data_IF_500743463058
#
_entry.id   IF_500743463058
#
_cell.length_a   1.000
_cell.length_b   1.000
_cell.length_c   1.000
_cell.angle_alpha   90.00
_cell.angle_beta   90.00
_cell.angle_gamma   90.00
#
_symmetry.space_group_name_H-M   'P 1'
#
loop_
_entity.id
_entity.type
_entity.pdbx_description
1 polymer ?
#
# COMPACT_ATOMS: atom_id res chain seq x y z
N UNK A 1 33.46 -4.78 22.23
CA UNK A 1 33.52 -4.74 20.59
C UNK A 1 31.66 -3.70 20.29
N UNK A 2 32.49 -2.42 19.62
CA UNK A 2 31.13 -1.91 19.01
C UNK A 2 30.28 -2.62 17.70
N UNK A 3 29.52 -3.07 17.69
CA UNK A 3 29.00 -3.71 17.06
C UNK A 3 28.64 -2.46 15.82
N UNK A 4 29.35 -3.00 14.38
CA UNK A 4 29.23 -1.58 13.18
C UNK A 4 27.13 -1.66 13.03
N UNK A 5 26.70 -1.05 13.31
CA UNK A 5 25.14 -0.25 12.79
C UNK A 5 25.19 -0.69 11.54
N UNK A 6 24.78 -1.14 10.93
CA UNK A 6 24.16 -1.51 9.63
C UNK A 6 23.83 -0.28 9.31
N UNK A 7 24.41 0.29 8.16
CA UNK A 7 24.67 1.76 7.92
C UNK A 7 23.05 1.35 6.56
N UNK A 8 22.03 2.78 6.84
CA UNK A 8 21.31 2.97 5.88
C UNK A 8 21.38 2.87 4.68
N UNK A 9 20.30 1.34 3.70
CA UNK A 9 20.56 1.55 2.40
C UNK A 9 20.08 1.99 1.36
N UNK A 10 20.60 3.03 0.87
CA UNK A 10 19.95 3.77 -0.27
C UNK A 10 19.09 2.74 -1.28
N UNK A 11 17.66 2.54 -1.41
CA UNK A 11 17.40 2.22 -2.21
C UNK A 11 16.09 2.70 -3.59
N UNK A 12 15.59 2.13 -4.46
CA UNK A 12 15.35 2.83 -5.84
C UNK A 12 13.70 2.04 -6.07
N UNK A 13 13.09 3.24 -6.35
CA UNK A 13 11.64 2.61 -6.23
C UNK A 13 11.50 1.30 -7.44
N UNK A 14 10.92 0.43 -7.41
CA UNK A 14 10.36 -0.66 -7.91
C UNK A 14 9.09 -0.50 -8.60
N UNK A 15 9.67 0.05 -10.19
CA UNK A 15 8.85 0.39 -11.28
C UNK A 15 8.74 -0.89 -12.13
N UNK A 16 7.21 -1.26 -11.96
CA UNK A 16 7.38 -2.42 -12.99
C UNK A 16 5.74 -1.51 -14.27
N UNK A 17 6.23 -2.39 -15.55
CA UNK A 17 5.39 -2.13 -16.57
C UNK A 17 4.66 -2.83 -16.88
N UNK A 18 3.44 -3.13 -17.35
CA UNK A 18 2.67 -4.14 -16.97
C UNK A 18 1.38 -3.97 -18.42
N UNK A 19 1.98 -5.17 -19.35
CA UNK A 19 0.96 -4.57 -20.73
C UNK A 19 -0.42 -5.67 -20.71
N UNK A 20 -1.26 -5.45 -20.51
CA UNK A 20 -2.30 -6.50 -21.11
C UNK A 20 -2.33 -7.24 -22.31
N UNK A 21 -3.43 -8.21 -22.42
CA UNK A 21 -3.51 -8.91 -23.84
C UNK A 21 -4.45 -7.83 -24.52
N UNK A 22 -4.60 -7.93 -25.23
CA UNK A 22 -5.55 -7.43 -26.47
C UNK A 22 -7.21 -7.92 -25.72
N UNK A 23 -8.07 -7.31 -25.55
CA UNK A 23 -9.99 -7.57 -25.24
C UNK A 23 -10.42 -7.74 -26.80
N UNK A 24 -11.77 -9.00 -26.41
CA UNK A 24 -12.24 -9.32 -27.48
C UNK A 24 -12.77 -7.57 -28.69
N UNK A 25 -13.07 -6.85 -27.73
CA UNK A 25 -13.76 -6.00 -28.14
C UNK A 25 -12.49 -5.01 -29.26
N UNK A 26 -11.26 -5.03 -28.54
CA UNK A 26 -10.61 -4.47 -29.28
C UNK A 26 -9.87 -5.17 -30.36
N UNK A 27 -9.92 -6.54 -30.63
CA UNK A 27 -9.62 -7.23 -31.92
C UNK A 27 -10.72 -7.18 -32.49
N UNK A 28 -11.93 -6.76 -32.86
CA UNK A 28 -12.78 -6.50 -34.13
C UNK A 28 -13.01 -5.59 -34.33
N UNK A 29 -12.54 -4.40 -34.29
CA UNK A 29 -12.69 -3.48 -35.57
C UNK A 29 -11.12 -3.54 -36.31
N UNK A 30 -11.63 -3.51 -37.53
CA UNK A 30 -10.77 -4.11 -39.03
C UNK A 30 -9.42 -2.90 -38.53
N UNK A 31 -9.30 -1.81 -38.01
CA UNK A 31 -8.02 -1.19 -38.24
C UNK A 31 -7.11 -1.21 -36.64
N UNK A 32 -7.93 -1.64 -35.25
CA UNK A 32 -7.25 -1.89 -33.85
C UNK A 32 -6.01 -2.56 -34.13
N UNK A 33 -4.63 -2.32 -34.61
CA UNK A 33 -3.65 -3.35 -35.27
C UNK A 33 -2.72 -3.04 -33.46
N UNK A 34 -1.98 -3.57 -32.62
CA UNK A 34 -1.12 -3.82 -31.33
C UNK A 34 -0.19 -1.99 -31.45
N UNK A 35 -0.67 -1.26 -30.74
CA UNK A 35 0.14 0.23 -30.69
C UNK A 35 1.25 0.10 -30.43
N UNK A 36 1.92 -0.92 -29.85
CA UNK A 36 3.41 -1.49 -28.73
C UNK A 36 3.82 -2.48 -29.56
N UNK A 37 5.06 -2.60 -29.43
CA UNK A 37 5.49 -3.44 -30.05
C UNK A 37 6.69 -3.46 -28.43
N UNK A 38 7.25 -4.95 -27.89
CA UNK A 38 7.73 -4.82 -26.82
C UNK A 38 9.19 -6.09 -26.76
N UNK A 39 10.62 -5.45 -26.70
CA UNK A 39 11.51 -6.45 -26.50
C UNK A 39 12.32 -6.07 -25.45
N UNK A 40 12.95 -7.57 -25.11
CA UNK A 40 13.64 -7.23 -23.59
C UNK A 40 13.19 -6.53 -22.49
N UNK A 41 13.10 -5.08 -22.33
CA UNK A 41 13.12 -4.27 -21.46
C UNK A 41 12.20 -2.96 -21.67
N UNK A 42 12.06 -3.04 -23.40
CA UNK A 42 12.25 -1.98 -23.86
C UNK A 42 10.44 -2.35 -24.80
N UNK A 43 9.61 -1.08 -24.88
CA UNK A 43 8.21 -0.87 -24.92
C UNK A 43 8.61 -0.19 -26.31
N UNK A 44 8.13 -0.18 -27.21
CA UNK A 44 8.41 0.99 -28.69
C UNK A 44 7.01 1.07 -29.55
N UNK A 45 6.71 2.23 -29.09
CA UNK A 45 5.07 2.68 -30.14
C UNK A 45 5.44 2.10 -32.06
N UNK A 46 4.40 1.26 -32.13
CA UNK A 46 4.14 0.69 -33.68
C UNK A 46 4.13 2.35 -35.08
N UNK A 47 4.65 2.54 -35.41
CA UNK A 47 4.43 3.31 -36.47
C UNK A 47 3.67 2.83 -38.05
N UNK A 48 2.27 3.19 -37.75
CA UNK A 48 1.13 2.45 -39.02
C UNK A 48 1.23 3.84 -40.22
N UNK A 49 1.70 3.63 -41.28
CA UNK A 49 2.14 4.15 -42.38
C UNK A 49 0.31 4.24 -42.61
N UNK A 50 0.60 5.84 -42.68
CA UNK A 50 -0.83 6.81 -43.18
C UNK A 50 -1.29 6.22 -44.25
N UNK A 51 -2.83 5.85 -43.71
CA UNK A 51 -3.25 5.58 -45.34
C UNK A 51 -3.57 6.68 -46.41
N UNK A 52 -3.01 6.57 -47.44
CA UNK A 52 -3.02 7.56 -47.98
C UNK A 52 -4.68 7.76 -48.83
N UNK A 53 -5.54 8.67 -47.93
CA UNK A 53 -6.88 9.16 -47.73
C UNK A 53 -7.66 9.72 -46.97
N UNK A 54 -6.52 9.57 -45.34
CA UNK A 54 -7.25 10.44 -44.21
C UNK A 54 -6.94 11.49 -43.98
N UNK A 55 -7.42 12.89 -44.88
CA UNK A 55 -7.51 14.31 -44.69
C UNK A 55 -8.33 14.21 -42.94
N UNK A 56 -8.49 13.80 -42.36
CA UNK A 56 -8.94 14.08 -41.28
C UNK A 56 -8.33 15.32 -40.34
N UNK A 57 -9.09 15.91 -39.79
CA UNK A 57 -8.50 17.56 -38.62
C UNK A 57 -7.58 16.57 -37.43
N UNK A 58 -8.13 14.92 -36.97
CA UNK A 58 -7.88 14.02 -35.95
C UNK A 58 -6.19 13.61 -36.63
N UNK A 59 -6.14 13.04 -37.44
CA UNK A 59 -5.32 12.36 -38.25
C UNK A 59 -3.93 13.52 -38.09
N UNK A 60 -4.37 14.73 -38.10
CA UNK A 60 -3.22 15.74 -38.41
C UNK A 60 -2.82 16.25 -37.05
N UNK A 61 -3.88 16.24 -35.94
CA UNK A 61 -4.13 16.32 -34.62
C UNK A 61 -3.04 15.63 -33.96
N UNK A 62 -3.34 14.35 -34.29
CA UNK A 62 -2.36 13.07 -33.75
C UNK A 62 -0.68 12.91 -34.05
N UNK A 63 -0.85 13.42 -35.60
CA UNK A 63 0.72 13.86 -35.86
C UNK A 63 1.56 14.43 -35.15
N UNK A 64 0.92 15.85 -34.63
CA UNK A 64 1.62 16.67 -34.44
C UNK A 64 1.51 16.45 -33.06
N UNK A 65 0.88 15.55 -31.89
CA UNK A 65 0.54 15.51 -30.45
C UNK A 65 2.01 13.91 -30.50
N UNK A 66 2.47 13.19 -31.56
CA UNK A 66 2.71 12.31 -31.80
C UNK A 66 4.82 13.03 -31.63
N UNK A 67 4.93 13.84 -32.81
CA UNK A 67 6.12 14.51 -32.87
C UNK A 67 7.11 14.93 -31.79
N UNK A 68 6.35 15.29 -30.44
CA UNK A 68 7.32 15.63 -29.07
C UNK A 68 7.03 14.31 -27.90
N UNK A 69 6.38 12.63 -28.68
CA UNK A 69 6.50 11.79 -27.84
C UNK A 69 8.03 10.78 -28.09
N UNK A 70 8.17 10.49 -26.63
CA UNK A 70 9.51 9.12 -27.03
C UNK A 70 8.52 7.61 -27.64
N UNK A 71 9.13 7.75 -28.92
CA UNK A 71 8.93 6.59 -29.77
C UNK A 71 9.10 4.97 -29.17
N UNK A 72 10.28 5.18 -27.73
CA UNK A 72 10.42 3.81 -27.44
C UNK A 72 11.36 4.10 -25.42
N UNK A 73 10.58 3.43 -24.39
CA UNK A 73 10.31 3.43 -23.27
C UNK A 73 11.35 2.49 -22.72
N UNK A 74 12.45 2.27 -22.00
CA UNK A 74 13.23 1.17 -21.39
C UNK A 74 12.92 1.11 -19.73
N UNK A 75 12.14 -0.20 -18.94
CA UNK A 75 12.03 -0.10 -17.41
C UNK A 75 13.11 -1.09 -17.24
N UNK A 76 13.35 -1.24 -16.03
CA UNK A 76 13.89 -2.47 -15.43
C UNK A 76 13.09 -3.34 -15.30
N UNK A 77 12.28 -3.44 -15.31
CA UNK A 77 11.00 -4.50 -15.36
C UNK A 77 9.34 -3.83 -16.23
N UNK A 78 9.47 -5.30 -17.21
CA UNK A 78 8.60 -4.92 -18.09
C UNK A 78 7.70 -6.61 -18.88
N UNK A 79 6.46 -6.24 -18.39
CA UNK A 79 5.64 -7.55 -18.45
C UNK A 79 4.76 -7.65 -19.31
N UNK A 80 5.28 -8.73 -20.55
CA UNK A 80 4.28 -8.97 -21.53
C UNK A 80 3.06 -9.55 -21.13
N UNK A 81 1.48 -9.24 -22.35
CA UNK A 81 0.63 -10.12 -21.92
C UNK A 81 0.34 -11.15 -21.05
N UNK A 82 1.72 -12.38 -21.33
CA UNK A 82 1.58 -13.47 -20.94
C UNK A 82 2.07 -13.82 -20.07
N UNK A 83 2.56 -12.43 -19.05
CA UNK A 83 3.37 -12.60 -18.04
C UNK A 83 2.06 -13.11 -16.56
N UNK A 84 1.84 -14.17 -16.01
CA UNK A 84 1.14 -14.32 -14.92
C UNK A 84 1.47 -13.11 -13.63
N UNK A 85 0.32 -12.67 -12.75
CA UNK A 85 0.05 -12.12 -11.59
C UNK A 85 1.61 -12.23 -10.69
N UNK A 86 1.64 -13.99 -10.78
CA UNK A 86 2.41 -14.45 -9.77
C UNK A 86 3.98 -13.95 -9.96
N UNK A 87 4.38 -13.89 -11.21
CA UNK A 87 6.08 -13.39 -11.62
C UNK A 87 6.08 -11.87 -11.45
N UNK A 88 4.65 -11.09 -11.84
CA UNK A 88 5.04 -9.64 -11.43
C UNK A 88 4.89 -9.50 -9.85
N UNK A 89 4.09 -10.24 -9.33
CA UNK A 89 4.50 -10.04 -8.00
C UNK A 89 6.04 -10.37 -7.18
N UNK A 90 6.68 -11.72 -7.72
CA UNK A 90 7.93 -11.77 -6.93
C UNK A 90 8.76 -11.32 -7.63
N UNK A 91 8.59 -10.17 -8.77
CA UNK A 91 9.48 -9.89 -9.66
C UNK A 91 9.58 -8.46 -8.70
N UNK A 92 8.59 -7.68 -7.99
CA UNK A 92 8.15 -5.92 -8.00
C UNK A 92 7.75 -6.29 -6.40
N UNK A 93 6.84 -6.80 -6.22
CA UNK A 93 6.14 -6.16 -4.32
C UNK A 93 6.94 -6.95 -3.18
N UNK A 94 7.48 -8.97 -3.92
CA UNK A 94 7.44 -9.68 -2.79
C UNK A 94 8.27 -9.21 -1.54
N UNK A 95 9.40 -8.47 -1.89
CA UNK A 95 10.82 -7.66 -1.24
C UNK A 95 9.80 -6.60 -0.33
N UNK A 96 9.10 -5.81 -0.77
CA UNK A 96 8.77 -4.94 -0.05
C UNK A 96 7.67 -5.63 0.88
N UNK A 97 7.12 -6.41 0.53
CA UNK A 97 5.95 -7.18 1.53
C UNK A 97 7.05 -7.81 2.44
N UNK A 98 8.12 -8.37 2.38
CA UNK A 98 9.41 -8.58 3.37
C UNK A 98 10.12 -7.96 4.06
N UNK A 99 10.25 -6.93 3.65
CA UNK A 99 10.50 -5.67 4.11
C UNK A 99 9.76 -4.92 5.87
N UNK A 100 8.20 -5.64 5.39
CA UNK A 100 7.43 -4.83 6.18
C UNK A 100 7.86 -5.92 7.37
N UNK A 101 7.58 -7.16 7.25
CA UNK A 101 7.83 -8.47 7.88
C UNK A 101 8.79 -8.40 9.08
N UNK A 102 10.00 -8.32 8.28
CA UNK A 102 11.46 -8.73 8.78
C UNK A 102 12.16 -7.51 9.51
N UNK A 103 11.95 -5.82 8.70
CA UNK A 103 12.61 -4.69 9.25
C UNK A 103 11.51 -3.78 9.64
N UNK A 104 10.24 -4.27 10.07
CA UNK A 104 9.83 -3.21 10.53
C UNK A 104 9.15 -1.75 9.54
N UNK A 105 9.50 -2.15 8.67
CA UNK A 105 9.28 -0.66 7.25
C UNK A 105 8.42 -0.77 6.49
N UNK A 106 7.27 0.30 6.46
CA UNK A 106 6.69 0.55 5.88
C UNK A 106 6.85 0.60 4.39
N UNK A 107 5.37 0.08 3.66
CA UNK A 107 5.81 -0.47 2.05
C UNK A 107 3.82 0.40 1.35
N UNK A 108 4.46 0.61 0.25
CA UNK A 108 3.50 1.23 -0.73
C UNK A 108 3.27 0.08 -2.11
N UNK A 109 2.40 -0.69 -2.64
CA UNK A 109 2.29 -1.41 -3.25
C UNK A 109 1.29 -0.68 -4.26
N UNK A 110 1.48 0.09 -5.69
CA UNK A 110 -0.01 1.03 -6.30
C UNK A 110 0.20 0.62 -7.89
N UNK A 111 -1.22 0.51 -7.89
CA UNK A 111 -1.13 0.27 -9.35
C UNK A 111 -1.76 1.64 -10.07
N UNK A 112 -0.84 1.98 -11.19
CA UNK A 112 -1.60 2.85 -12.16
C UNK A 112 -1.68 2.70 -13.37
N UNK A 113 -2.82 3.56 -13.88
CA UNK A 113 -2.81 3.53 -15.66
C UNK A 113 -4.46 3.91 -15.84
N UNK A 114 -4.86 3.94 -16.96
CA UNK A 114 -6.02 4.33 -17.96
C UNK A 114 -7.30 3.22 -17.45
N UNK A 115 -8.20 3.36 -17.47
CA UNK A 115 -9.77 2.45 -17.47
C UNK A 115 -9.10 1.35 -18.37
N UNK A 116 -9.47 -0.04 -17.64
CA UNK A 116 -9.93 -1.10 -18.44
C UNK A 116 -8.22 -1.46 -18.65
N UNK A 117 -6.82 -1.29 -18.30
CA UNK A 117 -5.74 -1.11 -18.48
C UNK A 117 -4.88 -2.61 -17.72
N UNK A 118 -5.94 -2.77 -16.51
CA UNK A 118 -5.76 -3.76 -15.79
C UNK A 118 -5.28 -3.66 -13.89
N UNK A 119 -5.27 -2.38 -13.93
CA UNK A 119 -5.01 -2.59 -12.43
C UNK A 119 -5.63 -3.22 -11.53
N UNK A 120 -7.08 -3.40 -11.77
CA UNK A 120 -8.14 -4.13 -10.82
C UNK A 120 -7.46 -5.32 -10.62
N UNK A 121 -7.09 -6.30 -12.01
CA UNK A 121 -6.45 -7.19 -12.01
C UNK A 121 -5.89 -8.13 -11.57
N UNK A 122 -4.72 -6.95 -11.54
CA UNK A 122 -3.17 -6.99 -11.33
C UNK A 122 -3.30 -6.92 -9.32
N UNK A 123 -4.06 -6.45 -8.89
CA UNK A 123 -4.25 -6.03 -7.72
C UNK A 123 -5.06 -6.76 -6.58
N UNK A 124 -6.35 -6.69 -7.32
CA UNK A 124 -7.41 -7.57 -6.56
C UNK A 124 -7.89 -8.45 -7.05
N UNK A 125 -7.59 -8.63 -8.48
CA UNK A 125 -8.29 -9.94 -8.85
C UNK A 125 -7.93 -11.86 -8.43
N UNK A 126 -8.30 -12.37 -8.98
CA UNK A 126 -8.34 -14.28 -8.34
C UNK A 126 -6.90 -13.87 -8.68
N UNK A 127 -5.93 -14.52 -7.72
CA UNK A 127 -4.33 -14.80 -7.99
C UNK A 127 -3.50 -13.27 -7.70
N UNK A 128 -4.62 -11.98 -7.46
CA UNK A 128 -3.61 -10.83 -7.51
C UNK A 128 -2.70 -11.04 -6.55
N UNK A 129 -2.00 -9.42 -6.66
CA UNK A 129 -0.96 -9.23 -5.99
C UNK A 129 -1.25 -9.25 -4.08
N UNK A 130 -2.23 -8.89 -3.99
CA UNK A 130 -3.11 -8.56 -2.28
C UNK A 130 -2.83 -10.15 -2.37
N UNK A 131 -3.86 -11.03 -2.84
CA UNK A 131 -3.81 -12.50 -2.39
C UNK A 131 -2.77 -13.97 -2.37
N UNK A 132 -2.00 -12.69 -3.48
CA UNK A 132 -0.31 -13.34 -3.08
C UNK A 132 0.47 -12.95 -1.97
N UNK A 133 0.65 -11.61 -1.87
CA UNK A 133 1.14 -10.93 -0.39
C UNK A 133 0.26 -11.77 1.00
N UNK A 134 -0.13 -11.93 1.18
CA UNK A 134 -1.28 -12.43 2.30
C UNK A 134 -0.59 -13.78 2.46
N UNK A 135 -0.37 -14.74 1.30
CA UNK A 135 0.10 -16.23 1.33
C UNK A 135 1.62 -16.19 1.93
N UNK A 136 2.57 -14.65 1.03
CA UNK A 136 3.76 -15.01 1.92
C UNK A 136 3.53 -14.54 2.94
N UNK A 137 2.93 -13.25 3.35
CA UNK A 137 2.81 -12.92 5.06
C UNK A 137 2.81 -14.09 6.13
N UNK A 138 1.78 -14.97 5.92
CA UNK A 138 1.30 -16.02 6.64
C UNK A 138 2.13 -17.26 6.85
N UNK A 139 2.87 -17.46 5.38
CA UNK A 139 3.88 -18.21 5.19
C UNK A 139 4.95 -18.31 6.30
N UNK A 140 5.72 -16.71 6.73
CA UNK A 140 6.48 -15.81 6.95
C UNK A 140 6.10 -16.36 8.38
N UNK A 141 4.98 -16.23 9.17
CA UNK A 141 4.26 -16.08 10.28
C UNK A 141 4.72 -17.20 10.63
N UNK A 142 4.18 -18.38 9.88
CA UNK A 142 4.45 -20.29 10.21
C UNK A 142 5.98 -20.48 10.44
N UNK A 143 6.75 -19.67 9.45
CA UNK A 143 8.42 -20.32 9.56
C UNK A 143 9.26 -19.48 10.92
N UNK A 144 8.50 -18.47 11.22
CA UNK A 144 9.03 -17.57 12.54
C UNK A 144 8.44 -18.11 13.55
N UNK A 145 7.68 -18.67 13.53
CA UNK A 145 6.75 -19.15 14.68
C UNK A 145 7.00 -19.64 16.44
N UNK A 146 8.50 -19.82 16.12
CA UNK A 146 8.83 -20.34 17.33
C UNK A 146 10.39 -19.19 18.01
N UNK A 147 10.50 -18.41 16.85
CA UNK A 147 11.10 -17.00 17.66
C UNK A 147 10.35 -15.62 17.49
N UNK A 148 9.44 -15.62 17.00
CA UNK A 148 8.50 -14.08 16.96
C UNK A 148 7.12 -14.24 16.88
N UNK A 149 6.28 -13.44 17.28
CA UNK A 149 4.74 -13.24 17.79
C UNK A 149 4.31 -12.25 16.88
N UNK A 150 3.47 -12.50 15.95
CA UNK A 150 2.50 -11.50 14.73
C UNK A 150 1.52 -11.00 15.53
N UNK A 151 1.06 -9.70 15.28
CA UNK A 151 -0.20 -9.54 15.14
C UNK A 151 -0.44 -8.65 13.64
N UNK A 152 -1.26 -9.48 13.00
CA UNK A 152 -2.04 -9.37 11.72
C UNK A 152 -3.03 -8.40 11.90
N UNK A 153 -3.75 -6.76 11.18
CA UNK A 153 -4.68 -6.49 11.07
C UNK A 153 -4.86 -5.87 9.95
N UNK A 154 -5.93 -5.69 9.34
CA UNK A 154 -6.69 -5.35 7.96
C UNK A 154 -7.92 -4.55 8.23
N UNK A 155 -7.61 -3.83 6.79
CA UNK A 155 -8.95 -2.20 6.55
C UNK A 155 -8.74 -2.58 5.19
N UNK A 156 -9.91 -2.47 5.15
CA UNK A 156 -10.89 -2.34 3.68
C UNK A 156 -11.52 -0.80 3.27
N UNK A 157 -10.77 0.04 2.59
CA UNK A 157 -11.18 1.49 2.25
C UNK A 157 -11.51 1.89 0.81
N UNK A 158 -12.22 2.04 0.61
CA UNK A 158 -12.70 2.99 -0.53
C UNK A 158 -12.01 4.52 -0.48
N UNK A 159 -11.73 5.37 -1.49
CA UNK A 159 -11.60 6.93 -1.33
C UNK A 159 -12.62 7.40 -2.40
N UNK A 160 -13.68 7.92 -2.67
CA UNK A 160 -14.18 8.29 -3.66
C UNK A 160 -14.82 10.09 -3.39
N UNK A 161 -14.40 10.87 -4.35
CA UNK A 161 -14.77 12.13 -4.23
C UNK A 161 -14.26 12.65 -2.99
N UNK A 162 -12.99 12.21 -2.50
CA UNK A 162 -12.16 12.93 -1.34
C UNK A 162 -13.47 12.41 0.24
N UNK A 163 -14.32 11.53 0.00
CA UNK A 163 -14.67 10.41 1.18
C UNK A 163 -14.79 8.81 1.10
N UNK A 164 -14.54 8.76 2.50
CA UNK A 164 -14.18 7.04 2.28
C UNK A 164 -15.38 6.21 2.55
N UNK A 165 -15.15 5.31 2.28
CA UNK A 165 -16.01 4.36 2.01
C UNK A 165 -15.55 2.80 3.39
N UNK A 166 -15.90 2.38 4.04
CA UNK A 166 -15.34 1.35 4.78
C UNK A 166 -15.86 0.21 3.85
N UNK A 167 -14.93 -0.63 3.29
CA UNK A 167 -15.67 -1.63 2.63
C UNK A 167 -15.77 -3.04 3.67
N UNK A 168 -15.05 -3.43 4.82
CA UNK A 168 -15.34 -3.97 5.80
C UNK A 168 -16.32 -4.28 7.05
N UNK A 169 -17.17 -3.06 7.02
CA UNK A 169 -18.44 -2.77 7.83
C UNK A 169 -19.99 -3.75 7.62
N UNK A 170 -20.02 -4.31 8.54
CA UNK A 170 -21.42 -5.03 8.17
C UNK A 170 -22.67 -4.38 8.43
N UNK A 171 -22.45 -2.93 9.16
CA UNK A 171 -23.83 -2.86 9.76
C UNK A 171 -22.98 -0.56 9.61
N UNK A 172 -23.85 0.10 9.29
CA UNK A 172 -24.24 1.65 9.46
C UNK A 172 -23.21 1.84 10.73
N UNK A 173 -21.99 2.03 10.84
CA UNK A 173 -21.32 2.99 11.88
C UNK A 173 -21.90 4.32 11.94
N UNK A 174 -22.04 4.86 13.28
CA UNK A 174 -22.62 6.06 13.08
C UNK A 174 -21.29 6.93 13.47
N UNK A 175 -19.66 6.68 13.41
CA UNK A 175 -19.51 7.82 13.24
C UNK A 175 -18.60 7.41 11.85
N UNK A 176 -18.53 9.01 11.23
CA UNK A 176 -18.13 8.81 9.75
C UNK A 176 -16.41 8.52 9.99
N UNK A 177 -15.88 8.05 9.00
CA UNK A 177 -14.46 7.80 8.85
C UNK A 177 -13.81 8.74 8.29
N UNK A 178 -13.06 9.51 8.77
CA UNK A 178 -12.03 10.22 8.59
C UNK A 178 -10.61 10.64 8.99
N UNK A 179 -10.05 11.34 8.66
CA UNK A 179 -8.32 11.62 8.54
C UNK A 179 -7.96 12.53 9.82
N UNK A 180 -7.45 11.98 11.13
CA UNK A 180 -7.25 13.11 12.41
C UNK A 180 -5.51 13.34 12.22
N UNK A 181 -5.33 14.83 12.78
CA UNK A 181 -4.26 15.18 12.35
C UNK A 181 -3.51 15.17 14.22
N UNK A 182 -2.28 14.05 14.45
CA UNK A 182 -1.57 13.89 15.62
C UNK A 182 -1.04 14.64 15.87
N UNK A 183 -0.49 14.76 17.44
CA UNK A 183 0.04 15.87 17.65
C UNK A 183 1.17 16.48 16.94
N UNK A 184 2.30 15.58 15.93
CA UNK A 184 3.16 15.55 15.64
C UNK A 184 3.14 15.69 13.99
N UNK A 185 1.98 15.72 13.57
CA UNK A 185 1.64 16.04 12.39
C UNK A 185 1.61 14.71 11.22
N UNK A 186 1.45 13.35 11.60
CA UNK A 186 0.85 12.69 11.31
C UNK A 186 -0.83 12.21 11.32
N UNK A 187 -0.69 11.77 10.01
CA UNK A 187 -2.60 11.61 9.70
C UNK A 187 -3.05 10.03 10.21
N UNK A 188 -3.70 10.24 11.33
CA UNK A 188 -4.55 8.85 11.77
C UNK A 188 -5.50 8.45 11.08
N UNK A 189 -6.19 7.33 10.71
CA UNK A 189 -7.60 7.27 9.96
C UNK A 189 -8.30 6.48 11.02
N UNK A 190 -9.26 7.03 11.19
CA UNK A 190 -10.31 6.71 12.88
C UNK A 190 -11.93 6.66 11.96
N UNK A 191 -12.57 5.84 12.83
CA UNK A 191 -13.97 5.38 12.61
C UNK A 191 -13.90 4.27 11.31
N UNK A 192 -13.09 3.41 11.06
CA UNK A 192 -12.71 2.35 10.43
C UNK A 192 -12.78 1.22 11.05
N UNK A 193 -13.40 0.24 10.17
CA UNK A 193 -13.31 -1.24 10.82
C UNK A 193 -11.58 -1.83 10.63
N UNK A 194 -11.39 -2.17 11.36
CA UNK A 194 -10.34 -2.88 11.35
C UNK A 194 -9.95 -4.13 12.30
N UNK A 195 -9.78 -5.39 11.69
CA UNK A 195 -9.87 -6.51 12.02
C UNK A 195 -8.61 -7.67 11.84
N UNK A 196 -8.59 -8.24 13.06
CA UNK A 196 -7.41 -8.96 13.24
C UNK A 196 -7.46 -10.38 12.99
N UNK A 197 -6.67 -10.74 11.99
CA UNK A 197 -6.32 -11.57 10.95
C UNK A 197 -6.17 -12.33 11.46
N UNK A 198 -6.03 -13.95 11.98
CA UNK A 198 -5.51 -15.13 12.78
C UNK A 198 -4.97 -16.13 11.50
N UNK A 199 -5.37 -16.57 9.93
CA UNK A 199 -4.78 -17.28 9.15
C UNK A 199 -5.27 -17.00 7.90
N UNK A 200 -4.36 -17.59 7.14
CA UNK A 200 -4.59 -16.81 5.60
C UNK A 200 -6.22 -17.19 5.01
N UNK A 201 -6.61 -17.86 5.26
CA UNK A 201 -7.99 -18.42 4.95
C UNK A 201 -8.77 -17.14 5.58
N UNK A 202 -8.41 -16.88 7.06
CA UNK A 202 -9.28 -15.67 7.06
C UNK A 202 -8.82 -14.61 6.29
N UNK A 203 -8.01 -14.40 6.57
CA UNK A 203 -7.11 -12.95 5.44
C UNK A 203 -8.15 -12.82 3.99
N UNK A 204 -8.08 -13.90 3.48
CA UNK A 204 -8.87 -14.08 2.27
C UNK A 204 -10.13 -13.90 2.25
N UNK A 205 -10.71 -14.85 3.42
CA UNK A 205 -12.41 -14.16 2.93
C UNK A 205 -12.89 -12.98 3.60
N UNK A 206 -12.05 -12.47 4.10
CA UNK A 206 -12.27 -10.73 4.31
C UNK A 206 -11.86 -9.83 3.41
N UNK A 207 -11.02 -10.20 2.36
CA UNK A 207 -10.75 -9.76 1.27
C UNK A 207 -12.36 -10.05 -0.01
N UNK A 208 -12.24 -11.05 0.22
CA UNK A 208 -13.16 -11.48 -1.02
C UNK A 208 -14.88 -10.54 -1.00
N UNK A 209 -15.12 -10.94 1.10
CA UNK A 209 -15.80 -10.02 1.25
C UNK A 209 -15.92 -8.49 0.93
N UNK A 210 -14.78 -8.13 1.10
CA UNK A 210 -15.12 -6.49 0.61
C UNK A 210 -14.75 -5.98 -0.66
N UNK A 211 -14.40 -7.15 -1.79
CA UNK A 211 -14.86 -7.02 -2.60
C UNK A 211 -16.13 -7.34 -3.65
N UNK A 212 -16.54 -8.18 -2.84
CA UNK A 212 -18.00 -8.64 -2.93
C UNK A 212 -19.27 -7.56 -2.33
N UNK A 213 -18.80 -6.78 -1.75
CA UNK A 213 -19.73 -5.60 -1.47
C UNK A 213 -20.89 -4.94 -2.15
N UNK A 214 -22.03 -4.87 -2.02
CA UNK A 214 -23.04 -4.53 -2.57
C UNK A 214 -22.61 -2.66 -2.75
N UNK A 215 -23.09 -1.91 -3.72
CA UNK A 215 -22.79 -0.82 -3.91
C UNK A 215 -21.58 -0.36 -4.82
N UNK A 216 -20.31 -1.34 -4.93
CA UNK A 216 -19.63 -0.95 -5.46
C UNK A 216 -19.76 -1.41 -7.13
N UNK A 217 -20.18 -2.08 -7.56
CA UNK A 217 -20.67 -2.23 -9.00
C UNK A 217 -20.77 -1.00 -9.97
N UNK A 218 -21.61 -0.20 -9.76
CA UNK A 218 -21.91 1.34 -10.70
C UNK A 218 -20.85 2.41 -10.47
N UNK A 219 -19.95 2.67 -9.61
CA UNK A 219 -19.08 3.37 -9.19
C UNK A 219 -17.42 3.64 -9.08
N UNK A 220 -17.17 2.28 -9.71
CA UNK A 220 -16.02 2.18 -9.65
C UNK A 220 -15.52 2.54 -10.56
N UNK A 221 -15.50 3.92 -11.01
CA UNK A 221 -14.73 4.31 -12.53
C UNK A 221 -13.90 5.35 -11.78
N UNK A 222 -14.50 5.90 -10.80
CA UNK A 222 -13.12 7.04 -10.01
C UNK A 222 -12.68 7.49 -8.80
N UNK A 223 -12.62 6.23 -8.20
CA UNK A 223 -12.20 5.73 -6.99
C UNK A 223 -11.17 5.21 -6.45
N UNK A 224 -10.61 5.26 -5.47
CA UNK A 224 -9.41 4.29 -5.25
C UNK A 224 -9.28 3.42 -4.66
N UNK A 225 -9.06 2.04 -4.31
CA UNK A 225 -9.40 0.81 -3.18
C UNK A 225 -8.02 0.99 -2.83
N UNK A 226 -8.43 0.70 -1.28
CA UNK A 226 -6.94 0.43 -0.70
C UNK A 226 -7.60 -0.68 0.51
N UNK A 227 -6.30 -1.61 0.88
CA UNK A 227 -6.00 -2.65 1.58
C UNK A 227 -4.98 -1.82 2.24
N UNK A 228 -5.20 -1.74 3.89
CA UNK A 228 -4.25 -1.44 4.74
C UNK A 228 -3.98 -2.79 5.62
N UNK A 229 -3.17 -3.47 5.75
CA UNK A 229 -2.77 -4.39 6.42
C UNK A 229 -1.15 -3.81 7.18
N UNK A 230 -1.56 -3.79 8.54
CA UNK A 230 -0.63 -3.37 9.73
C UNK A 230 -0.30 -4.66 10.27
N UNK A 231 0.92 -5.10 10.34
CA UNK A 231 1.64 -5.74 10.53
C UNK A 231 2.69 -4.81 12.32
N UNK A 232 2.22 -6.21 13.44
CA UNK A 232 3.01 -6.00 14.51
C UNK A 232 3.81 -7.22 14.95
N UNK A 233 4.92 -6.95 15.38
CA UNK A 233 5.78 -7.87 15.72
C UNK A 233 6.51 -7.64 17.45
N UNK A 234 7.09 -9.19 17.33
CA UNK A 234 7.96 -8.84 18.80
C UNK A 234 8.47 -10.35 18.80
N UNK A 235 9.78 -10.51 19.39
CA UNK A 235 10.59 -11.95 19.47
C UNK A 235 10.11 -12.48 20.70
N UNK A 236 9.97 -13.56 20.93
CA UNK A 236 9.55 -14.41 21.92
C UNK A 236 10.25 -13.91 23.00
N UNK A 237 9.81 -14.66 24.51
CA UNK A 237 10.97 -14.58 25.49
C UNK A 237 11.07 -16.08 25.71
N UNK A 238 12.52 -16.08 25.72
CA UNK A 238 12.81 -17.75 25.49
C UNK A 238 13.22 -18.23 26.86
N UNK A 239 13.31 -17.18 27.98
CA UNK A 239 14.01 -17.72 29.24
C UNK A 239 13.16 -17.45 30.46
N UNK A 240 12.86 -19.02 30.98
CA UNK A 240 11.87 -18.93 32.11
C UNK A 240 12.73 -17.65 33.42
N UNK A 241 13.59 -16.99 33.29
CA UNK A 241 14.07 -15.53 33.90
C UNK A 241 13.08 -15.04 34.28
N UNK A 242 12.81 -14.82 35.94
CA UNK A 242 11.88 -13.58 36.51
C UNK A 242 11.29 -12.74 35.55
N UNK A 243 10.25 -12.04 35.81
CA UNK A 243 9.64 -11.28 35.56
C UNK A 243 10.55 -9.67 35.85
N UNK A 244 11.75 -9.56 35.63
CA UNK A 244 12.36 -8.31 35.61
C UNK A 244 11.88 -7.62 34.36
N UNK A 245 11.38 -6.59 34.47
CA UNK A 245 11.13 -5.37 33.26
C UNK A 245 12.69 -6.06 31.97
N UNK A 246 11.46 -6.83 30.95
CA UNK A 246 12.54 -7.18 29.93
C UNK A 246 11.84 -7.53 28.51
N UNK A 247 10.37 -7.09 27.93
CA UNK A 247 9.29 -6.79 27.21
C UNK A 247 10.57 -6.55 26.04
N UNK A 248 10.70 -7.55 24.98
CA UNK A 248 11.15 -7.03 23.88
C UNK A 248 10.34 -6.13 23.05
N UNK A 249 11.32 -5.31 22.34
CA UNK A 249 10.93 -4.20 21.59
C UNK A 249 9.72 -4.45 20.32
N UNK A 250 8.10 -3.92 20.72
CA UNK A 250 6.87 -3.83 19.78
C UNK A 250 7.33 -3.57 17.96
N UNK A 251 7.71 -4.28 17.37
CA UNK A 251 8.24 -3.43 15.77
C UNK A 251 6.63 -3.50 15.11
N UNK A 252 6.11 -2.36 14.55
CA UNK A 252 4.98 -2.06 13.37
C UNK A 252 5.58 -1.47 12.23
N UNK A 253 4.85 -2.24 10.94
CA UNK A 253 4.85 -1.87 10.01
C UNK A 253 3.34 -1.48 9.08
N UNK A 254 3.80 -0.92 8.75
CA UNK A 254 1.87 -0.79 7.32
C UNK A 254 2.16 -0.60 6.25
N UNK A 255 1.62 -2.16 5.34
CA UNK A 255 1.49 -2.30 3.90
C UNK A 255 -0.09 -1.63 3.01
N UNK A 256 0.38 -0.69 2.37
CA UNK A 256 -0.86 -0.23 1.59
C UNK A 256 -0.31 -1.13 0.58
N UNK A 257 -1.75 -1.54 -0.03
CA UNK A 257 -2.08 -2.28 -1.50
C UNK A 257 -3.14 -1.28 -2.21
N UNK A 258 -2.81 -0.68 -2.93
CA UNK A 258 -3.48 0.42 -3.65
C UNK A 258 -3.82 -0.09 -4.74
N UNK A 259 -5.44 0.28 -5.77
CA UNK A 259 -5.43 0.62 -6.84
C UNK A 259 -6.24 1.90 -6.71
N UNK A 260 -5.50 2.80 -7.91
CA UNK A 260 -5.72 4.02 -8.09
C UNK A 260 -6.98 4.04 -8.84
N UNK A 261 -7.45 5.06 -9.12
CA UNK A 261 -8.76 4.99 -10.28
C UNK A 261 -7.91 5.34 -11.21
N UNK A 262 -8.75 5.52 -12.11
CA UNK A 262 -8.00 5.83 -13.78
C UNK A 262 -7.24 6.96 -13.76
N UNK A 263 -6.12 6.75 -14.72
CA UNK A 263 -5.17 7.95 -14.68
C UNK A 263 -5.87 9.25 -15.81
N UNK A 264 -6.74 8.91 -16.60
CA UNK A 264 -7.68 9.77 -17.40
C UNK A 264 -8.08 10.90 -17.25
N UNK A 265 -8.91 10.44 -14.97
CA UNK A 265 -9.83 11.18 -14.63
C UNK A 265 -9.13 12.42 -13.95
N UNK A 266 -8.00 12.97 -14.48
CA UNK A 266 -7.57 14.04 -14.35
C UNK A 266 -7.93 15.11 -15.11
N UNK A 267 -7.88 14.85 -16.21
CA UNK A 267 -8.53 15.77 -17.48
C UNK A 267 -9.90 15.80 -17.79
N UNK A 268 -10.97 15.33 -17.25
CA UNK A 268 -12.18 15.55 -17.96
C UNK A 268 -12.96 16.73 -17.44
N UNK A 269 -11.73 17.98 -17.94
CA UNK A 269 -12.84 19.41 -17.82
C UNK A 269 -12.73 19.44 -20.10
N UNK A 270 -14.08 18.90 -19.58
CA UNK A 270 -14.59 18.87 -21.31
C UNK A 270 -15.56 19.86 -21.42
N UNK A 271 -15.71 20.94 -22.18
CA UNK A 271 -16.08 21.77 -23.04
C UNK A 271 -17.15 23.13 -21.91
N UNK A 272 -16.49 23.61 -20.99
CA UNK A 272 -17.00 24.85 -19.87
C UNK A 272 -19.03 24.55 -19.17
N UNK A 273 -18.61 22.93 -19.73
CA UNK A 273 -20.37 22.69 -18.41
C UNK A 273 -19.64 21.84 -17.46
N UNK A 274 -19.31 22.51 -16.00
CA UNK A 274 -19.33 21.35 -15.19
C UNK A 274 -19.93 20.57 -14.95
N UNK A 275 -19.50 19.23 -15.50
CA UNK A 275 -20.41 18.03 -15.40
C UNK A 275 -19.63 17.52 -14.36
N UNK A 276 -20.49 17.41 -12.87
CA UNK A 276 -20.67 16.83 -11.29
C UNK A 276 -19.31 15.75 -11.82
N UNK A 277 -17.80 16.00 -11.25
CA UNK A 277 -17.02 14.81 -11.74
C UNK A 277 -16.19 15.92 -11.80
N UNK A 278 -15.19 16.58 -11.21
CA UNK A 278 -14.05 17.41 -10.89
C UNK A 278 -12.67 17.14 -10.86
N UNK A 279 -11.47 17.46 -11.39
CA UNK A 279 -10.20 17.42 -11.28
C UNK A 279 -10.22 16.46 -10.18
N UNK A 280 -9.79 14.73 -10.57
CA UNK A 280 -9.08 14.23 -9.33
C UNK A 280 -8.03 14.49 -8.42
N UNK A 281 -8.62 14.93 -7.61
CA UNK A 281 -7.17 16.05 -6.37
C UNK A 281 -6.51 14.91 -5.70
N UNK A 282 -6.96 14.05 -5.31
CA UNK A 282 -6.37 12.91 -5.07
C UNK A 282 -5.30 12.11 -5.79
N UNK A 283 -5.06 11.90 -7.04
CA UNK A 283 -4.05 11.97 -8.49
C UNK A 283 -3.00 13.22 -8.38
N UNK A 284 -3.63 14.20 -8.55
CA UNK A 284 -2.64 15.25 -8.68
C UNK A 284 -1.54 15.69 -7.76
N UNK A 285 -2.54 15.53 -6.24
CA UNK A 285 -1.28 15.50 -4.66
C UNK A 285 -0.58 14.25 -4.91
N UNK A 286 -0.97 12.87 -5.23
CA UNK A 286 -0.13 11.64 -5.27
C UNK A 286 1.11 12.16 -6.43
N UNK A 287 0.97 12.74 -7.53
CA UNK A 287 1.39 12.97 -8.66
C UNK A 287 2.98 13.89 -8.34
N UNK A 288 2.16 14.80 -7.44
CA UNK A 288 2.86 16.26 -7.06
C UNK A 288 3.98 15.57 -5.69
N UNK A 289 3.32 14.65 -5.02
CA UNK A 289 4.82 14.37 -3.99
C UNK A 289 5.28 13.33 -4.41
N UNK A 290 5.17 12.48 -5.87
CA UNK A 290 6.03 11.71 -6.09
C UNK A 290 6.84 12.50 -7.30
N UNK A 291 6.55 13.38 -8.19
CA UNK A 291 7.07 14.33 -8.80
C UNK A 291 8.61 14.96 -7.20
N UNK A 292 8.17 15.55 -6.42
CA UNK A 292 9.14 16.08 -5.41
C UNK A 292 10.05 15.23 -4.95
N UNK A 293 9.32 13.71 -4.49
CA UNK A 293 10.46 12.79 -4.29
C UNK A 293 11.47 12.63 -5.44
N UNK A 294 11.06 12.67 -7.03
CA UNK A 294 11.93 12.03 -7.97
C UNK A 294 12.99 13.07 -8.40
N UNK A 295 12.57 14.14 -7.92
CA UNK A 295 13.37 15.81 -8.22
C UNK A 295 14.60 16.10 -7.14
N UNK A 296 13.79 15.86 -6.03
CA UNK A 296 14.89 16.59 -4.52
C UNK A 296 15.50 15.70 -4.39
N UNK A 297 15.62 14.51 -5.10
CA UNK A 297 16.85 12.92 -5.05
C UNK A 297 18.09 13.41 -5.66
N UNK A 298 18.16 14.35 -6.75
CA UNK A 298 19.43 14.77 -7.70
C UNK A 298 19.71 16.36 -6.29
N UNK A 299 19.02 16.55 -5.41
CA UNK A 299 19.70 17.85 -4.42
C UNK A 299 21.33 16.68 -3.33
N UNK A 300 22.27 16.92 -3.63
CA UNK A 300 23.21 16.33 -2.46
C UNK A 300 23.69 16.86 -1.51
N UNK A 301 22.66 17.67 -0.96
CA UNK A 301 22.79 18.10 0.44
C UNK A 301 21.94 17.99 1.59
N UNK A 302 21.05 17.63 1.68
CA UNK A 302 20.05 16.91 2.58
C UNK A 302 18.96 15.93 1.61
N UNK A 303 18.59 14.64 2.37
CA UNK A 303 17.15 13.99 2.18
C UNK A 303 16.18 14.68 2.21
N UNK A 304 15.39 15.19 1.33
CA UNK A 304 13.99 15.49 1.66
C UNK A 304 13.01 15.09 3.31
N UNK A 305 13.34 15.89 3.82
CA UNK A 305 12.04 15.79 5.21
C UNK A 305 10.78 15.67 4.98
N UNK A 306 10.29 14.67 5.26
CA UNK A 306 8.75 14.30 5.19
C UNK A 306 7.62 15.14 5.67
N UNK A 307 8.37 16.63 6.11
CA UNK A 307 7.60 17.66 6.67
C UNK A 307 7.67 18.42 5.14
N UNK A 308 8.35 18.50 4.22
CA UNK A 308 7.81 19.47 2.66
C UNK A 308 7.28 18.65 1.93
N UNK A 309 6.27 17.56 2.27
CA UNK A 309 5.81 16.89 0.93
C UNK A 309 4.30 17.17 1.80
N UNK A 310 3.64 17.88 -0.03
CA UNK A 310 1.89 18.20 0.38
C UNK A 310 1.16 17.06 0.82
N UNK A 311 0.93 16.17 2.22
CA UNK A 311 0.41 15.27 2.61
C UNK A 311 -1.23 15.79 2.54
N UNK A 312 -1.25 17.04 2.93
CA UNK A 312 -2.43 17.40 3.35
C UNK A 312 -3.55 17.63 2.29
N UNK A 313 -2.97 17.61 0.97
CA UNK A 313 -3.77 18.21 -0.34
C UNK A 313 -5.15 17.27 -0.54
N UNK A 314 -4.72 16.08 0.03
CA UNK A 314 -5.72 14.76 -0.25
C UNK A 314 -5.93 13.82 0.75
N UNK A 315 -7.34 13.11 0.48
CA UNK A 315 -7.26 12.07 1.67
C UNK A 315 -6.31 10.58 1.39
N UNK A 316 -6.50 10.62 0.40
CA UNK A 316 -5.88 9.40 -0.52
C UNK A 316 -4.16 9.81 0.29
N UNK A 317 -3.49 11.44 0.09
CA UNK A 317 -2.13 11.58 0.50
C UNK A 317 -2.01 11.48 1.94
N UNK A 318 -2.89 11.50 2.68
CA UNK A 318 -2.88 11.82 3.90
C UNK A 318 -2.59 10.51 4.13
N UNK A 319 -3.71 9.68 3.80
CA UNK A 319 -3.47 7.99 4.10
C UNK A 319 -2.57 7.72 4.01
N UNK A 320 -1.77 7.37 2.70
CA UNK A 320 -0.75 7.10 2.32
C UNK A 320 0.50 7.75 3.02
N UNK A 321 0.70 8.76 4.06
CA UNK A 321 1.64 9.27 4.38
C UNK A 321 2.56 8.18 5.24
N UNK A 322 2.15 7.28 6.01
CA UNK A 322 3.09 6.75 6.72
C UNK A 322 3.96 5.83 5.54
N UNK A 323 3.13 5.61 4.47
CA UNK A 323 4.00 4.79 3.65
C UNK A 323 4.31 5.07 1.66
N UNK A 324 3.96 6.64 2.28
CA UNK A 324 4.48 7.33 0.81
C UNK A 324 5.46 8.48 1.11
N UNK A 325 7.15 7.82 1.28
CA UNK A 325 7.99 8.80 1.81
C UNK A 325 8.96 8.46 1.73
N UNK A 326 10.35 8.80 1.94
CA UNK A 326 11.70 8.63 1.93
C UNK A 326 12.37 7.10 2.94
N UNK A 327 10.97 6.81 3.65
CA UNK A 327 11.93 5.95 4.79
C UNK A 327 10.51 4.68 4.53
N UNK A 328 9.76 4.49 3.04
CA UNK A 328 9.02 3.19 3.01
C UNK A 328 9.42 2.58 1.63
N UNK A 329 8.99 1.89 1.55
CA UNK A 329 9.51 0.96 0.51
C UNK A 329 8.49 1.13 -0.58
N UNK A 330 8.44 1.22 -2.06
CA UNK A 330 8.10 1.99 -2.92
C UNK A 330 7.57 1.34 -3.81
N UNK A 331 6.33 0.70 -4.62
CA UNK A 331 6.33 -0.70 -5.55
C UNK A 331 5.12 0.15 -6.41
N UNK A 332 5.38 0.33 -7.61
CA UNK A 332 4.49 0.85 -8.36
C UNK A 332 4.68 0.14 -9.78
N UNK A 333 3.18 -0.59 -10.07
CA UNK A 333 2.76 -1.59 -11.62
C UNK A 333 1.68 -0.01 -11.82
N UNK A 334 2.44 -0.28 -13.33
CA UNK A 334 2.30 1.01 -14.30
C UNK A 334 1.56 -0.31 -15.18
N UNK A 335 -0.04 -0.22 -15.65
CA UNK A 335 -0.92 -1.24 -16.46
C UNK A 335 -0.85 -0.55 -17.69
N UNK A 336 -1.00 -1.02 -18.78
CA UNK A 336 -1.31 -0.24 -20.05
C UNK A 336 -2.27 -1.16 -20.74
N UNK A 337 -2.58 -0.31 -21.80
CA UNK A 337 -3.62 -1.18 -22.63
C UNK A 337 -2.69 -1.30 -24.12
N UNK A 338 -2.38 -2.20 -24.74
CA UNK A 338 -1.62 -2.40 -26.32
C UNK A 338 -2.56 -1.88 -27.24
N UNK A 339 -3.54 -1.32 -26.77
CA UNK A 339 -4.55 -1.10 -28.16
C UNK A 339 -4.60 0.77 -28.48
N UNK A 340 -4.43 0.93 -30.16
CA UNK A 340 -4.57 2.27 -30.81
C UNK A 340 -5.31 3.20 -29.71
N UNK A 341 -6.53 2.83 -29.56
CA UNK A 341 -7.45 4.09 -28.99
C UNK A 341 -6.31 4.23 -27.34
N UNK A 342 -5.78 3.46 -26.76
CA UNK A 342 -5.51 3.95 -25.70
C UNK A 342 -4.16 4.36 -25.67
N UNK A 343 -3.50 5.06 -26.83
CA UNK A 343 -2.40 5.45 -27.24
C UNK A 343 -1.60 6.59 -26.27
N UNK A 344 -2.73 7.75 -26.35
CA UNK A 344 -2.19 8.92 -25.38
C UNK A 344 -1.83 8.71 -23.96
N UNK A 345 -2.97 8.35 -23.23
CA UNK A 345 -2.98 7.80 -22.23
C UNK A 345 -1.94 6.50 -21.61
N UNK A 346 -1.73 5.68 -22.89
CA UNK A 346 -0.90 4.92 -22.60
C UNK A 346 1.04 5.82 -22.65
N UNK A 347 1.31 6.57 -23.47
CA UNK A 347 2.32 7.57 -22.94
C UNK A 347 2.47 8.43 -22.47
N UNK A 348 1.26 8.59 -21.75
CA UNK A 348 1.45 9.87 -20.08
C UNK A 348 1.72 8.62 -19.25
N UNK A 349 1.06 7.28 -18.93
CA UNK A 349 1.71 6.38 -18.11
C UNK A 349 3.21 5.71 -18.31
N UNK A 350 3.55 5.62 -19.25
CA UNK A 350 4.76 5.51 -19.89
C UNK A 350 5.72 6.70 -19.06
N UNK A 351 5.60 7.87 -19.58
CA UNK A 351 6.22 9.16 -19.01
C UNK A 351 6.16 9.33 -17.50
N UNK A 352 5.03 9.01 -16.78
CA UNK A 352 4.78 9.02 -15.50
C UNK A 352 5.87 8.21 -14.64
N UNK A 353 5.46 6.52 -15.47
CA UNK A 353 6.84 5.41 -14.95
C UNK A 353 8.17 6.15 -14.79
N UNK A 354 8.34 6.30 -16.11
CA UNK A 354 10.21 7.19 -16.48
C UNK A 354 10.20 8.00 -15.45
N UNK A 355 9.55 8.87 -15.06
CA UNK A 355 9.83 9.81 -14.00
C UNK A 355 9.67 9.20 -12.28
N UNK A 356 9.10 8.64 -12.05
CA UNK A 356 9.22 7.31 -10.75
C UNK A 356 10.21 6.19 -10.61
N UNK A 357 10.64 6.27 -11.49
CA UNK A 357 12.00 5.47 -11.62
C UNK A 357 12.85 5.95 -10.95
N UNK A 358 13.19 7.31 -10.85
CA UNK A 358 13.95 8.18 -10.53
C UNK A 358 14.06 8.51 -8.82
N UNK A 359 13.10 7.72 -8.11
CA UNK A 359 12.73 7.97 -6.93
C UNK A 359 13.62 7.30 -5.78
N UNK A 360 13.87 7.18 -5.31
CA UNK A 360 14.59 6.31 -3.97
C UNK A 360 13.89 6.76 -2.66
N UNK A 361 14.76 5.69 -1.96
CA UNK A 361 13.80 5.65 -0.68
C UNK A 361 15.26 5.39 0.37
N UNK A 362 15.33 5.43 1.81
CA UNK A 362 16.39 4.78 2.83
C UNK A 362 15.39 4.32 3.49
N UNK A 363 15.47 2.90 3.52
CA UNK A 363 15.18 1.76 5.02
C UNK A 363 16.26 2.14 6.35
N UNK A 364 15.70 2.63 6.94
CA UNK A 364 16.30 3.10 7.96
C UNK A 364 16.54 1.54 8.88
N UNK A 365 17.47 0.83 9.11
CA UNK A 365 17.55 0.00 10.50
C UNK A 365 16.85 0.64 11.69
N UNK A 366 15.80 0.07 12.29
CA UNK A 366 15.17 0.74 13.39
C UNK A 366 16.09 -0.10 14.26
N UNK A 367 17.10 0.85 15.02
CA UNK A 367 17.96 0.08 15.85
C UNK A 367 17.01 -0.84 16.68
N UNK A 368 17.49 -2.18 16.87
CA UNK A 368 17.39 -3.03 18.50
C UNK A 368 17.40 -1.99 19.41
N UNK A 369 16.11 -1.35 19.62
CA UNK A 369 16.50 -0.59 20.70
C UNK A 369 16.60 -1.02 21.90
N UNK A 370 17.41 -1.08 22.18
CA UNK A 370 17.84 -1.08 23.89
C UNK A 370 17.41 0.58 23.77
N UNK A 371 16.90 0.64 24.70
CA UNK A 371 16.16 2.05 25.54
C UNK A 371 17.95 2.55 26.18
N UNK A 372 18.43 3.58 24.65
CA UNK A 372 18.63 4.24 25.56
C UNK A 372 18.23 5.39 26.18
N UNK A 373 18.25 6.06 27.28
CA UNK A 373 17.19 6.75 27.90
C UNK A 373 17.86 8.37 27.83
N UNK A 374 18.98 8.22 27.19
CA UNK A 374 18.94 9.66 26.96
C UNK A 374 18.81 10.48 25.70
N UNK A 375 17.66 9.36 24.56
CA UNK A 375 17.79 10.31 23.26
C UNK A 375 16.13 10.46 23.49
N UNK A 376 15.80 11.48 23.52
CA UNK A 376 14.13 11.98 23.74
C UNK A 376 13.05 12.46 22.77
N UNK A 377 13.36 11.33 21.42
CA UNK A 377 12.97 11.45 20.18
C UNK A 377 11.90 11.37 20.06
N UNK A 378 11.39 9.90 20.74
CA UNK A 378 10.44 8.74 20.14
C UNK A 378 9.49 8.11 21.47
N UNK A 379 9.55 8.48 22.75
CA UNK A 379 9.52 7.65 23.96
C UNK A 379 8.66 7.96 24.48
N UNK A 380 7.59 9.09 24.53
CA UNK A 380 6.73 9.17 25.44
C UNK A 380 5.17 9.02 24.98
N UNK A 381 4.98 8.65 23.79
CA UNK A 381 3.37 8.15 23.50
C UNK A 381 3.38 6.49 23.08
N UNK A 382 4.01 6.27 22.34
CA UNK A 382 4.57 4.88 21.63
C UNK A 382 4.59 4.40 22.95
N UNK A 383 5.48 3.96 23.65
CA UNK A 383 5.67 3.37 25.52
C UNK A 383 4.42 2.96 25.71
N UNK A 384 3.51 3.93 25.75
CA UNK A 384 2.26 3.58 26.82
C UNK A 384 1.05 2.65 25.55
N UNK A 385 1.45 2.88 24.41
CA UNK A 385 0.53 2.31 23.13
C UNK A 385 1.31 0.93 23.10
N UNK A 386 2.63 0.82 23.15
CA UNK A 386 2.82 -0.30 22.88
C UNK A 386 2.97 -1.36 24.47
N UNK A 387 2.69 -0.95 25.39
CA UNK A 387 2.57 -1.80 26.47
C UNK A 387 1.04 -1.69 26.81
N UNK A 388 -0.03 -1.17 25.97
CA UNK A 388 -1.42 -1.69 26.47
C UNK A 388 -1.59 -2.23 24.85
N UNK A 389 -0.86 -2.59 24.01
CA UNK A 389 -0.82 -3.63 23.04
C UNK A 389 0.06 -4.91 23.64
N UNK A 390 0.64 -4.40 24.43
CA UNK A 390 1.21 -5.78 24.73
C UNK A 390 0.53 -6.54 25.99
N UNK A 391 0.06 -5.89 26.84
CA UNK A 391 -1.08 -6.31 27.45
C UNK A 391 -2.08 -6.97 26.76
N UNK A 392 -2.91 -6.16 26.11
CA UNK A 392 -3.64 -6.50 25.12
C UNK A 392 -3.57 -7.86 24.20
N UNK A 393 -2.51 -8.05 23.77
CA UNK A 393 -2.11 -9.37 23.75
C UNK A 393 -2.31 -10.67 24.40
N UNK A 394 -1.43 -10.37 25.80
CA UNK A 394 -1.21 -11.06 26.69
C UNK A 394 -2.92 -11.69 27.46
N UNK A 395 -4.15 -10.80 27.12
CA UNK A 395 -5.37 -11.08 27.70
C UNK A 395 -5.95 -12.12 26.41
N UNK A 396 -5.45 -11.49 25.32
CA UNK A 396 -5.87 -12.78 23.86
C UNK A 396 -4.97 -14.01 24.61
N UNK A 397 -3.77 -13.77 24.29
CA UNK A 397 -3.38 -15.35 25.09
C UNK A 397 -3.54 -15.72 26.24
N UNK A 398 -3.39 -15.35 27.20
CA UNK A 398 -4.35 -16.18 28.29
C UNK A 398 -5.98 -16.53 28.11
N UNK A 399 -6.60 -15.99 27.24
CA UNK A 399 -8.16 -16.20 26.90
C UNK A 399 -8.08 -17.54 26.23
N UNK A 400 -7.36 -17.63 25.58
CA UNK A 400 -6.76 -18.70 24.20
C UNK A 400 -6.72 -20.10 25.29
N UNK A 401 -5.74 -19.94 26.29
CA UNK A 401 -5.30 -20.74 27.44
C UNK A 401 -6.12 -21.09 28.27
N UNK A 402 -7.03 -20.13 28.25
CA UNK A 402 -8.21 -20.98 29.28
C UNK A 402 -9.11 -21.53 28.53
N UNK A 403 -9.15 -21.32 27.49
CA UNK A 403 -10.31 -22.40 26.38
C UNK A 403 -9.65 -23.58 26.23
N UNK A 404 -8.32 -23.82 26.21
CA UNK A 404 -7.48 -24.98 25.76
C UNK A 404 -7.61 -25.73 27.36
N UNK A 405 -7.57 -25.19 28.69
CA UNK A 405 -7.00 -25.84 30.12
C UNK A 405 -8.11 -26.42 30.34
N UNK A 406 -8.01 -27.69 30.72
CA UNK A 406 -9.09 -28.73 31.47
C UNK A 406 -8.76 -28.78 32.51
N UNK A 407 -7.87 -28.57 33.20
CA UNK A 407 -7.68 -28.66 34.78
C UNK A 407 -8.01 -27.55 35.87
N UNK A 408 -8.80 -27.83 36.13
CA UNK A 408 -9.21 -26.56 36.83
C UNK A 408 -8.38 -25.56 38.02
N UNK A 409 -7.64 -26.48 38.77
CA UNK A 409 -6.20 -25.34 39.60
C UNK A 409 -5.21 -24.61 38.43
N UNK A 410 -4.69 -24.93 37.14
CA UNK A 410 -5.04 -24.18 36.14
C UNK A 410 -5.36 -23.14 35.60
N UNK A 411 -6.87 -23.10 35.21
CA UNK A 411 -8.00 -22.05 34.76
C UNK A 411 -7.53 -21.06 35.97
N UNK A 412 -8.17 -21.49 37.30
CA UNK A 412 -8.12 -20.92 38.10
C UNK A 412 -7.00 -19.72 38.39
N UNK A 413 -5.56 -20.27 37.96
CA UNK A 413 -4.34 -19.34 37.89
C UNK A 413 -4.40 -18.63 36.96
N UNK A 414 -4.88 -18.88 35.72
CA UNK A 414 -4.98 -18.21 34.35
C UNK A 414 -6.26 -17.41 34.41
N UNK A 415 -7.20 -17.52 35.53
CA UNK A 415 -8.33 -16.59 35.58
C UNK A 415 -7.26 -15.34 36.46
N UNK A 416 -6.79 -15.35 37.29
CA UNK A 416 -6.33 -14.35 38.00
C UNK A 416 -4.95 -13.94 37.60
N UNK A 417 -4.50 -14.45 36.44
CA UNK A 417 -3.94 -13.65 35.75
C UNK A 417 -4.46 -12.66 34.92
N UNK A 418 -5.52 -13.08 34.46
CA UNK A 418 -6.28 -12.13 33.47
C UNK A 418 -7.01 -11.01 34.56
N UNK A 419 -7.14 -11.31 35.53
CA UNK A 419 -7.76 -10.34 36.59
C UNK A 419 -6.87 -9.67 36.62
N UNK A 420 -5.59 -9.94 36.95
CA UNK A 420 -4.38 -8.61 37.06
C UNK A 420 -4.27 -8.12 36.01
N UNK A 421 -3.96 -9.03 34.42
CA UNK A 421 -3.73 -8.04 33.51
C UNK A 421 -5.10 -6.58 33.14
N UNK A 422 -6.07 -7.13 33.58
CA UNK A 422 -6.81 -6.35 33.46
C UNK A 422 -7.47 -4.91 34.38
N UNK A 423 -6.80 -5.26 35.72
CA UNK A 423 -7.01 -4.18 36.74
C UNK A 423 -5.57 -3.50 36.23
N UNK A 424 -4.50 -3.91 35.59
CA UNK A 424 -3.68 -2.80 35.42
C UNK A 424 -4.26 -2.05 34.02
N UNK A 425 -4.59 -2.51 32.79
CA UNK A 425 -5.35 -2.14 31.76
C UNK A 425 -6.18 -1.14 32.34
N UNK A 426 -7.18 -1.21 33.36
CA UNK A 426 -8.07 -0.07 33.69
C UNK A 426 -7.59 0.88 34.72
N UNK A 427 -6.62 0.54 35.25
CA UNK A 427 -6.04 1.47 36.29
C UNK A 427 -4.72 2.33 35.07
N UNK A 428 -4.75 2.34 34.10
CA UNK A 428 -3.72 3.00 32.64
C UNK A 428 -4.26 4.21 32.85
N UNK A 429 -3.26 5.50 33.29
CA UNK A 429 -3.85 6.66 32.68
C UNK A 429 -4.86 7.44 31.26
N UNK A 430 -4.11 6.45 30.28
CA UNK A 430 -4.43 6.35 28.98
C UNK A 430 -6.59 5.96 29.11
N UNK A 431 -6.82 5.20 29.82
CA UNK A 431 -8.28 4.81 30.14
C UNK A 431 -8.57 5.66 30.25
N UNK A 432 -8.34 6.59 31.65
CA UNK A 432 -9.57 7.05 32.40
C UNK A 432 -9.51 8.62 31.38
N UNK A 433 -9.21 9.05 30.78
CA UNK A 433 -8.98 9.94 29.54
C UNK A 433 -9.86 9.75 28.47
N UNK A 434 -10.40 8.39 28.09
CA UNK A 434 -11.47 8.16 27.07
C UNK A 434 -12.36 7.51 27.69
N UNK A 435 -12.56 7.69 29.02
CA UNK A 435 -14.24 7.31 29.83
C UNK A 435 -14.28 9.08 30.76
#
# INVERSE_FOLDING_TARGET
>A
MATLGKAAVPQRAKIGVRIRPLLPDEEGAQHDKHAWTWHNRTISQQIFPAHRGSSSTEAAALDRRMKDSPTAYTFDRLFPPETSTAVVYGSVAKDAVMDAMRGGHNALVVAYGQTNSGKTYSIQGKGGIIGLALRDIFQHVQEQRNTTEYLIRVAFVDIDNECFQDLLTTSPSTEPIRMVQGARGEFELTGHTEVSVMSLGHALAILDAGIAKPGRGAAMSQRHTILRVTVEYQAKVTTLTLPSANTNPVHMAVLHFVDLAPSESVNRVVQGRDVAGGMNKSLLAFGHILWKLSHEAHKPTTPPQTTDLPYGDSQLTRMLQPSLGPHASLVMLCTLSPSLSGLNETHKTLKFASRAKRIHYTLRPRPDAVMDESSPHLASSDSTTYAILALRRQLASLHAQLSDTVDDDSRDSIRVALHNVHRVLLNSDDVRAKI
#
